data_IF_853279396686
#
_entry.id   IF_853279396686
#
_cell.length_a   1.000
_cell.length_b   1.000
_cell.length_c   1.000
_cell.angle_alpha   90.00
_cell.angle_beta   90.00
_cell.angle_gamma   90.00
#
_symmetry.space_group_name_H-M   'P 1'
#
loop_
_entity.id
_entity.type
_entity.pdbx_description
1 polymer ?
#
# COMPACT_ATOMS: atom_id res chain seq x y z
N UNK A 1 15.38 -10.58 1.11
CA UNK A 1 15.43 -10.74 2.09
C UNK A 1 13.54 -9.50 2.29
N UNK A 2 12.55 -9.57 1.38
CA UNK A 2 11.72 -8.30 1.61
C UNK A 2 11.23 -7.52 2.99
N UNK A 3 11.34 -6.37 2.85
CA UNK A 3 11.09 -5.41 3.94
C UNK A 3 9.67 -5.73 4.59
N UNK A 4 8.85 -6.70 4.52
CA UNK A 4 7.13 -7.41 4.58
C UNK A 4 7.77 -8.40 6.06
N UNK A 5 9.02 -9.16 6.10
CA UNK A 5 8.88 -9.95 7.05
C UNK A 5 8.80 -9.45 8.25
N UNK A 6 9.46 -8.62 8.75
CA UNK A 6 9.44 -8.28 10.14
C UNK A 6 8.22 -7.53 10.65
N UNK A 7 7.13 -7.48 10.26
CA UNK A 7 5.85 -7.31 10.65
C UNK A 7 5.27 -8.41 10.94
N UNK A 8 5.25 -9.75 10.42
CA UNK A 8 5.17 -10.83 10.55
C UNK A 8 5.31 -11.27 12.09
N UNK A 9 6.74 -10.88 12.37
CA UNK A 9 6.84 -11.60 14.06
C UNK A 9 6.02 -11.13 14.76
N UNK A 10 5.48 -9.48 15.23
CA UNK A 10 4.48 -9.46 16.08
C UNK A 10 3.11 -10.07 15.98
N UNK A 11 2.87 -10.53 14.56
CA UNK A 11 1.67 -10.91 14.42
C UNK A 11 1.76 -12.15 13.94
N UNK A 12 2.27 -13.12 14.86
CA UNK A 12 2.56 -14.46 14.05
C UNK A 12 1.57 -15.66 14.60
N UNK A 13 1.30 -15.05 15.59
CA UNK A 13 0.16 -15.87 16.58
C UNK A 13 -0.53 -15.57 16.33
N UNK A 14 -1.51 -14.40 15.55
CA UNK A 14 -2.34 -14.12 15.16
C UNK A 14 -2.39 -14.83 12.94
N UNK A 15 -1.61 -14.84 12.80
CA UNK A 15 -1.18 -15.37 11.44
C UNK A 15 -1.64 -16.43 11.31
N UNK A 16 -0.79 -17.68 12.65
CA UNK A 16 -0.98 -18.75 12.74
C UNK A 16 -2.11 -19.36 13.26
N UNK A 17 -2.94 -18.58 13.49
CA UNK A 17 -4.73 -19.04 13.97
C UNK A 17 -5.32 -18.56 12.62
N UNK A 18 -5.24 -17.79 12.13
CA UNK A 18 -5.65 -17.52 10.83
C UNK A 18 -5.71 -18.48 9.82
N UNK A 19 -4.07 -18.75 9.54
CA UNK A 19 -3.57 -19.85 9.06
C UNK A 19 -4.51 -21.47 9.53
N UNK A 20 -4.56 -21.74 10.29
CA UNK A 20 -4.91 -22.84 11.43
C UNK A 20 -6.91 -22.31 11.01
N UNK A 21 -7.66 -21.73 10.59
CA UNK A 21 -8.48 -21.55 10.64
C UNK A 21 -9.16 -21.79 8.75
N UNK A 22 -8.19 -21.41 7.78
CA UNK A 22 -7.90 -21.30 6.42
C UNK A 22 -7.67 -22.53 6.49
N UNK A 23 -6.78 -23.45 6.90
CA UNK A 23 -6.91 -24.92 6.96
C UNK A 23 -7.82 -25.72 6.82
N UNK A 24 -8.29 -25.55 8.04
CA UNK A 24 -9.97 -26.45 8.20
C UNK A 24 -10.39 -26.19 6.71
N UNK A 25 -10.74 -24.81 6.54
CA UNK A 25 -11.47 -24.91 5.42
C UNK A 25 -11.14 -25.49 4.16
N UNK A 26 -9.67 -25.10 3.58
CA UNK A 26 -9.22 -25.69 2.87
C UNK A 26 -9.20 -27.38 2.44
N UNK A 27 -8.80 -27.92 3.51
CA UNK A 27 -8.64 -29.40 4.10
C UNK A 27 -10.03 -30.00 4.16
N UNK A 28 -11.32 -29.97 3.00
CA UNK A 28 -12.61 -30.55 3.46
C UNK A 28 -12.25 -31.95 2.43
N UNK A 29 -12.69 -33.05 3.18
CA UNK A 29 -12.69 -34.35 2.17
C UNK A 29 -13.50 -33.71 0.74
N UNK A 30 -13.19 -34.44 -0.24
CA UNK A 30 -14.12 -34.52 -1.67
C UNK A 30 -15.49 -35.12 -1.65
N UNK A 31 -16.26 -34.19 -1.87
CA UNK A 31 -17.59 -35.09 -2.40
C UNK A 31 -18.23 -34.48 -3.90
N UNK A 32 -18.77 -35.88 -4.15
CA UNK A 32 -18.98 -35.57 -6.16
C UNK A 32 -20.17 -34.65 -5.81
N UNK A 33 -21.23 -35.01 -5.18
CA UNK A 33 -22.34 -34.45 -4.85
C UNK A 33 -22.58 -33.21 -4.27
N UNK A 34 -21.43 -32.59 -4.11
CA UNK A 34 -21.56 -30.87 -3.19
C UNK A 34 -22.03 -29.83 -4.32
N UNK A 35 -23.57 -29.48 -4.19
CA UNK A 35 -23.94 -28.36 -4.70
C UNK A 35 -23.55 -26.99 -4.51
N UNK A 36 -23.64 -25.86 -5.58
CA UNK A 36 -23.33 -24.31 -4.91
C UNK A 36 -23.22 -23.87 -3.42
N UNK A 37 -24.55 -23.96 -3.10
CA UNK A 37 -24.61 -23.91 -1.53
C UNK A 37 -23.89 -24.72 -0.61
N UNK A 38 -23.59 -25.74 -0.36
CA UNK A 38 -22.68 -26.87 0.01
C UNK A 38 -21.59 -26.26 0.20
N UNK A 39 -21.03 -26.02 -1.12
CA UNK A 39 -19.27 -24.70 -0.71
C UNK A 39 -19.86 -23.94 -0.28
N UNK A 40 -20.60 -22.96 -0.69
CA UNK A 40 -20.50 -21.39 0.02
C UNK A 40 -21.12 -21.84 1.65
N UNK A 41 -21.88 -23.12 2.10
CA UNK A 41 -21.88 -23.06 3.33
C UNK A 41 -20.30 -23.21 4.03
N UNK A 42 -19.13 -23.38 3.56
CA UNK A 42 -17.67 -23.72 3.77
C UNK A 42 -17.23 -22.50 4.41
N UNK A 43 -17.96 -20.86 3.57
CA UNK A 43 -17.34 -19.63 4.53
C UNK A 43 -18.34 -19.97 5.54
N UNK A 44 -17.52 -18.54 5.90
CA UNK A 44 -18.22 -18.38 7.28
C UNK A 44 -18.90 -16.94 7.46
N UNK A 45 -19.82 -16.69 8.00
CA UNK A 45 -20.66 -15.37 7.93
C UNK A 45 -20.51 -14.01 7.83
N UNK A 46 -18.80 -13.89 8.17
CA UNK A 46 -18.45 -12.80 7.62
C UNK A 46 -17.68 -12.51 6.53
N UNK A 47 -17.27 -14.06 5.93
CA UNK A 47 -16.89 -13.79 4.72
C UNK A 47 -18.20 -13.82 3.49
N UNK A 48 -19.16 -14.34 4.10
CA UNK A 48 -20.99 -14.23 3.09
C UNK A 48 -21.02 -13.04 2.88
N UNK A 49 -20.83 -12.01 4.54
CA UNK A 49 -21.28 -10.69 4.60
C UNK A 49 -19.81 -9.60 3.54
N UNK A 50 -19.30 -10.10 3.53
CA UNK A 50 -17.84 -9.48 2.28
C UNK A 50 -18.48 -9.93 0.82
N UNK A 51 -18.82 -10.82 0.56
CA UNK A 51 -19.52 -11.27 -0.75
C UNK A 51 -20.80 -10.20 -1.32
N UNK A 52 -21.42 -10.10 -0.35
CA UNK A 52 -22.73 -9.13 0.14
C UNK A 52 -22.44 -8.02 -0.28
N UNK A 53 -21.32 -7.85 0.31
CA UNK A 53 -20.74 -6.18 0.18
C UNK A 53 -20.58 -6.03 -1.03
N UNK A 54 -19.91 -6.74 -1.44
CA UNK A 54 -19.32 -6.65 -3.02
C UNK A 54 -20.22 -6.81 -4.05
N UNK A 55 -21.22 -7.36 -3.67
CA UNK A 55 -22.31 -7.65 -5.04
C UNK A 55 -23.29 -6.39 -4.42
N UNK A 56 -22.69 -5.40 -3.40
CA UNK A 56 -24.04 -4.38 -3.31
C UNK A 56 -25.25 -4.85 -3.03
N UNK A 57 -25.57 -5.95 -2.23
CA UNK A 57 -26.70 -6.56 -1.98
C UNK A 57 -27.38 -5.98 -0.45
N UNK A 58 -27.94 -5.06 -0.37
CA UNK A 58 -28.61 -4.15 0.45
C UNK A 58 -29.84 -5.06 1.49
N UNK A 59 -29.92 -4.53 2.76
CA UNK A 59 -30.82 -5.67 3.36
C UNK A 59 -30.98 -6.69 4.02
N UNK A 60 -29.98 -7.40 3.58
CA UNK A 60 -29.60 -8.98 4.00
C UNK A 60 -28.88 -8.83 5.26
N UNK A 61 -27.92 -7.98 5.59
CA UNK A 61 -26.95 -7.92 6.40
C UNK A 61 -27.39 -8.42 7.86
N UNK A 62 -28.69 -8.73 8.26
CA UNK A 62 -29.03 -9.44 9.66
C UNK A 62 -29.60 -10.97 9.39
N UNK A 63 -29.53 -11.23 8.10
CA UNK A 63 -29.76 -12.58 7.78
C UNK A 63 -29.40 -14.02 8.76
N UNK A 64 -29.79 -15.18 8.73
CA UNK A 64 -28.97 -16.16 9.03
C UNK A 64 -28.26 -16.67 7.78
N UNK A 65 -26.91 -17.43 8.27
CA UNK A 65 -25.97 -17.94 7.18
C UNK A 65 -26.66 -18.80 5.96
N UNK A 66 -28.00 -19.58 6.17
CA UNK A 66 -28.57 -20.75 5.47
C UNK A 66 -29.40 -19.50 4.59
N UNK A 67 -30.54 -18.29 4.98
CA UNK A 67 -30.69 -17.32 4.22
C UNK A 67 -29.51 -16.33 3.03
N UNK A 68 -28.74 -16.17 3.94
CA UNK A 68 -27.79 -15.57 3.26
C UNK A 68 -26.99 -16.36 2.08
N UNK A 69 -26.73 -17.55 2.31
CA UNK A 69 -26.31 -18.14 1.21
C UNK A 69 -27.37 -18.39 -0.13
N UNK A 70 -28.52 -18.62 0.41
CA UNK A 70 -29.58 -18.69 -0.71
C UNK A 70 -29.70 -17.56 -1.74
N UNK A 71 -29.84 -16.48 -1.19
CA UNK A 71 -29.52 -15.20 -1.56
C UNK A 71 -27.81 -15.09 -3.04
N UNK A 72 -26.92 -15.54 -1.85
CA UNK A 72 -25.81 -15.48 -2.75
C UNK A 72 -25.50 -16.48 -4.00
N UNK A 73 -25.99 -17.65 -3.59
CA UNK A 73 -26.33 -18.48 -4.55
C UNK A 73 -26.99 -18.40 -5.98
N UNK A 74 -27.64 -17.57 -5.88
CA UNK A 74 -28.46 -16.78 -7.07
C UNK A 74 -27.71 -15.99 -7.12
N UNK A 75 -27.22 -14.62 -6.78
CA UNK A 75 -26.59 -13.38 -7.09
C UNK A 75 -25.45 -13.22 -7.83
N UNK A 76 -24.60 -14.24 -6.89
CA UNK A 76 -22.69 -14.68 -7.52
C UNK A 76 -22.54 -14.76 -9.17
N UNK A 77 -23.61 -15.69 -9.72
CA UNK A 77 -23.19 -15.78 -10.94
C UNK A 77 -23.71 -14.46 -11.80
N UNK A 78 -24.32 -13.76 -11.79
CA UNK A 78 -24.69 -12.35 -12.25
C UNK A 78 -23.74 -11.62 -11.76
N UNK A 79 -23.02 -11.34 -10.83
CA UNK A 79 -22.43 -10.16 -10.20
C UNK A 79 -20.55 -10.68 -10.08
N UNK A 80 -20.70 -11.54 -10.82
CA UNK A 80 -18.64 -11.59 -10.91
C UNK A 80 -17.85 -10.77 -11.37
N UNK A 81 -18.55 -9.71 -11.81
CA UNK A 81 -18.01 -8.82 -12.54
C UNK A 81 -17.45 -7.60 -11.63
N UNK A 82 -18.75 -7.92 -10.23
CA UNK A 82 -18.33 -7.13 -9.21
C UNK A 82 -17.57 -7.52 -8.17
N UNK A 83 -17.54 -9.42 -8.36
CA UNK A 83 -16.38 -9.51 -7.57
C UNK A 83 -14.78 -9.47 -7.58
N UNK A 84 -14.70 -9.53 -9.34
CA UNK A 84 -13.16 -9.64 -10.06
C UNK A 84 -12.90 -8.14 -10.01
N UNK A 85 -13.66 -6.98 -9.33
CA UNK A 85 -12.90 -5.86 -9.72
C UNK A 85 -11.32 -5.83 -8.85
N UNK A 86 -11.39 -6.30 -7.83
CA UNK A 86 -9.98 -6.71 -7.10
C UNK A 86 -9.27 -7.81 -7.18
N UNK A 87 -8.86 -8.59 -8.41
CA UNK A 87 -8.62 -9.73 -8.37
C UNK A 87 -7.11 -9.02 -8.69
N UNK A 88 -6.03 -9.67 -8.05
CA UNK A 88 -4.36 -9.66 -8.37
C UNK A 88 -4.15 -10.68 -9.44
N UNK A 89 -2.30 -10.28 -10.12
CA UNK A 89 -2.23 -10.82 -10.93
C UNK A 89 -2.24 -12.33 -11.08
N UNK A 90 -1.88 -12.96 -10.05
CA UNK A 90 -1.63 -14.71 -9.14
C UNK A 90 -3.09 -15.07 -9.49
N UNK A 91 -4.31 -14.77 -8.82
CA UNK A 91 -5.37 -15.00 -8.16
C UNK A 91 -5.68 -14.87 -10.13
N UNK A 92 -5.48 -14.34 -11.06
CA UNK A 92 -6.33 -14.22 -12.55
C UNK A 92 -5.03 -15.27 -12.86
N UNK A 93 -3.86 -15.31 -12.74
CA UNK A 93 -3.12 -16.67 -13.41
C UNK A 93 -3.84 -18.05 -13.13
N UNK A 94 -4.29 -17.88 -11.46
CA UNK A 94 -4.62 -19.06 -10.94
C UNK A 94 -6.47 -19.24 -12.21
N UNK A 95 -6.95 -18.42 -11.77
CA UNK A 95 -7.85 -18.60 -12.50
C UNK A 95 -8.68 -18.80 -14.10
N UNK A 96 -7.70 -18.70 -14.84
CA UNK A 96 -6.86 -18.97 -16.30
C UNK A 96 -6.51 -20.40 -16.44
N UNK A 97 -5.65 -21.09 -15.43
CA UNK A 97 -5.14 -22.05 -15.37
C UNK A 97 -6.23 -22.98 -15.25
N UNK A 98 -7.63 -22.76 -13.70
CA UNK A 98 -8.30 -23.48 -13.45
C UNK A 98 -9.74 -23.49 -14.57
N UNK A 99 -9.73 -22.66 -15.32
CA UNK A 99 -10.99 -22.47 -16.79
C UNK A 99 -10.09 -23.14 -17.62
N UNK A 100 -9.00 -23.40 -18.13
CA UNK A 100 -8.02 -24.48 -19.16
C UNK A 100 -8.15 -26.26 -18.89
N UNK A 101 -7.94 -26.25 -17.32
CA UNK A 101 -7.58 -27.57 -17.12
C UNK A 101 -8.73 -27.89 -16.41
N UNK A 102 -9.64 -27.47 -15.85
CA UNK A 102 -10.92 -28.16 -14.85
C UNK A 102 -10.62 -27.70 -13.66
N UNK A 103 -9.52 -29.08 -12.97
CA UNK A 103 -9.19 -28.59 -11.65
C UNK A 103 -7.45 -28.55 -11.59
N UNK A 104 -6.43 -28.40 -10.73
CA UNK A 104 -5.71 -28.13 -10.33
C UNK A 104 -5.14 -28.60 -9.59
N UNK A 105 -4.30 -29.54 -8.58
CA UNK A 105 -3.04 -29.94 -7.64
C UNK A 105 -2.71 -28.91 -6.92
N UNK A 106 -3.01 -27.91 -6.18
CA UNK A 106 -2.46 -26.89 -5.24
C UNK A 106 -1.34 -27.13 -4.18
N UNK A 107 -0.52 -26.52 -3.99
CA UNK A 107 0.53 -26.60 -2.60
C UNK A 107 -0.08 -26.12 -2.21
N UNK A 108 -0.08 -25.71 -0.67
CA UNK A 108 -0.67 -25.23 1.00
C UNK A 108 -0.30 -23.60 0.57
N UNK A 109 0.85 -23.33 -0.18
CA UNK A 109 1.71 -21.35 -0.23
C UNK A 109 0.42 -21.00 -1.12
N UNK A 110 0.35 -22.04 -2.62
CA UNK A 110 -0.09 -21.66 -3.72
C UNK A 110 -1.74 -21.26 -3.51
N UNK A 111 -2.41 -21.55 -2.49
CA UNK A 111 -3.74 -21.71 -2.14
C UNK A 111 -3.78 -20.67 -0.71
N UNK A 112 -2.40 -20.08 -0.17
CA UNK A 112 -2.71 -19.10 0.53
C UNK A 112 -2.46 -18.25 -0.19
N UNK A 113 -1.40 -17.99 -1.54
CA UNK A 113 -1.20 -16.71 -1.75
C UNK A 113 -2.61 -16.25 -3.01
N UNK A 114 -3.87 -17.04 -3.02
CA UNK A 114 -4.79 -17.46 -4.38
C UNK A 114 -6.15 -17.07 -3.32
N UNK A 115 -6.15 -16.82 -1.90
CA UNK A 115 -7.05 -17.48 -0.71
C UNK A 115 -7.72 -16.42 -0.89
N UNK A 116 -7.64 -15.16 -1.20
CA UNK A 116 -8.76 -14.04 -1.52
C UNK A 116 -9.48 -14.69 -2.56
N UNK A 117 -9.50 -15.25 -3.71
CA UNK A 117 -10.80 -16.11 -4.70
C UNK A 117 -11.29 -17.28 -3.64
N UNK A 118 -11.04 -18.02 -2.58
CA UNK A 118 -11.95 -18.73 -1.71
C UNK A 118 -12.67 -17.83 -0.79
N UNK A 119 -12.39 -17.18 -0.26
CA UNK A 119 -13.19 -15.94 0.42
C UNK A 119 -14.24 -15.53 -0.37
N UNK A 120 -13.98 -15.15 -1.76
CA UNK A 120 -15.09 -14.45 -2.47
C UNK A 120 -15.79 -15.70 -2.98
N UNK A 121 -16.06 -17.44 -2.64
CA UNK A 121 -16.64 -18.32 -3.39
C UNK A 121 -16.62 -18.51 -4.89
N UNK A 122 -15.54 -18.14 -5.65
CA UNK A 122 -15.31 -18.32 -6.75
C UNK A 122 -14.36 -19.90 -7.06
N UNK A 123 -13.52 -20.11 -5.93
CA UNK A 123 -12.44 -20.99 -6.09
C UNK A 123 -12.82 -21.96 -5.09
N UNK A 124 -12.92 -23.15 -4.76
CA UNK A 124 -12.98 -24.34 -3.71
C UNK A 124 -12.04 -24.96 -4.29
N UNK A 125 -11.41 -25.86 -2.95
CA UNK A 125 -10.72 -26.98 -2.85
C UNK A 125 -11.19 -27.90 -1.66
N UNK A 126 -10.65 -29.08 -1.92
CA UNK A 126 -10.79 -30.76 -1.57
C UNK A 126 -9.80 -31.20 -1.98
N UNK A 127 -9.94 -31.79 -0.68
CA UNK A 127 -9.01 -33.14 -0.25
C UNK A 127 -9.22 -34.56 -1.03
N UNK A 128 -8.25 -34.84 -2.05
CA UNK A 128 -8.84 -36.26 -2.67
C UNK A 128 -8.25 -37.81 -1.99
N UNK A 129 -8.03 -38.88 -2.92
CA UNK A 129 -7.07 -39.34 -2.35
C UNK A 129 -5.72 -39.69 -2.18
N UNK A 130 -5.26 -39.90 -1.57
CA UNK A 130 -3.24 -39.62 -1.43
C UNK A 130 -3.47 -38.19 -0.55
N UNK A 131 -4.07 -37.54 0.23
CA UNK A 131 -3.90 -36.12 0.40
C UNK A 131 -3.54 -34.95 -0.25
N UNK A 132 -3.65 -35.42 -1.87
CA UNK A 132 -3.59 -34.14 -2.85
C UNK A 132 -4.76 -32.65 -2.56
N UNK A 133 -4.48 -31.72 -2.73
CA UNK A 133 -5.30 -30.40 -2.63
C UNK A 133 -5.92 -30.19 -3.95
N UNK A 134 -7.05 -30.54 -4.13
CA UNK A 134 -7.75 -30.24 -5.60
C UNK A 134 -8.69 -28.78 -5.47
N UNK A 135 -7.75 -27.84 -6.01
CA UNK A 135 -8.82 -26.95 -6.30
C UNK A 135 -9.45 -26.65 -7.72
N UNK A 136 -10.42 -26.10 -7.71
CA UNK A 136 -11.58 -25.91 -8.94
C UNK A 136 -12.62 -24.62 -8.92
N UNK A 137 -13.32 -24.30 -10.26
CA UNK A 137 -14.27 -23.22 -9.85
C UNK A 137 -15.66 -24.37 -10.30
N UNK A 138 -16.82 -23.54 -9.20
CA UNK A 138 -17.76 -24.28 -9.80
C UNK A 138 -18.54 -24.23 -10.73
N UNK A 139 -19.47 -25.30 -11.26
CA UNK A 139 -19.73 -25.48 -12.70
C UNK A 139 -20.17 -24.34 -12.98
N UNK A 140 -20.95 -23.85 -12.05
CA UNK A 140 -22.18 -22.57 -12.71
C UNK A 140 -21.53 -21.42 -12.84
N UNK A 141 -20.38 -21.09 -12.65
CA UNK A 141 -19.28 -19.88 -12.44
C UNK A 141 -18.29 -19.79 -13.58
N UNK A 142 -18.38 -20.97 -14.36
CA UNK A 142 -17.36 -21.18 -15.71
C UNK A 142 -17.47 -19.97 -16.56
N UNK A 143 -18.51 -19.95 -16.89
CA UNK A 143 -19.36 -19.46 -18.18
C UNK A 143 -19.42 -17.73 -17.85
N UNK A 144 -19.96 -17.15 -16.97
CA UNK A 144 -19.71 -15.94 -16.33
C UNK A 144 -18.30 -15.60 -16.11
N UNK A 145 -17.51 -16.40 -15.08
CA UNK A 145 -15.97 -15.96 -15.14
C UNK A 145 -15.63 -15.38 -16.57
N UNK A 146 -15.51 -16.22 -17.33
CA UNK A 146 -15.07 -16.68 -18.72
C UNK A 146 -15.36 -15.31 -19.62
N UNK A 147 -16.61 -14.92 -19.19
CA UNK A 147 -17.08 -14.31 -20.37
C UNK A 147 -16.51 -12.37 -19.57
N UNK A 148 -16.39 -12.67 -18.56
CA UNK A 148 -16.28 -11.43 -17.22
C UNK A 148 -14.41 -10.78 -18.34
N UNK A 149 -13.90 -12.04 -17.44
CA UNK A 149 -12.67 -12.00 -17.69
C UNK A 149 -11.84 -11.70 -19.28
N UNK A 150 -12.43 -12.46 -20.01
CA UNK A 150 -12.23 -11.93 -21.74
C UNK A 150 -12.69 -11.54 -22.01
N UNK A 151 -13.61 -9.87 -21.87
CA UNK A 151 -13.83 -8.68 -22.38
C UNK A 151 -12.84 -7.88 -21.92
N UNK A 152 -13.17 -6.66 -23.23
CA UNK A 152 -11.97 -5.63 -23.33
C UNK A 152 -12.03 -4.55 -22.51
N UNK A 153 -13.52 -4.50 -22.40
CA UNK A 153 -13.60 -3.59 -20.72
C UNK A 153 -13.30 -3.79 -19.42
N UNK A 154 -12.99 -5.20 -19.38
CA UNK A 154 -12.26 -5.97 -18.22
C UNK A 154 -10.83 -5.28 -17.71
N UNK A 155 -10.15 -6.04 -18.66
CA UNK A 155 -8.80 -5.70 -19.35
C UNK A 155 -8.54 -4.08 -19.12
N UNK A 156 -9.19 -3.65 -19.58
CA UNK A 156 -8.85 -2.38 -19.60
C UNK A 156 -8.74 -1.59 -18.30
N UNK A 157 -9.81 -1.53 -17.71
CA UNK A 157 -10.80 -1.25 -16.55
C UNK A 157 -9.51 -1.66 -14.86
N UNK A 158 -9.38 -2.95 -15.61
CA UNK A 158 -8.62 -3.72 -14.54
C UNK A 158 -7.04 -2.65 -14.55
N UNK A 159 -6.19 -2.34 -15.63
CA UNK A 159 -5.08 -2.43 -16.19
C UNK A 159 -4.67 -0.47 -15.20
N UNK A 160 -6.36 0.43 -15.36
CA UNK A 160 -6.37 1.47 -15.06
C UNK A 160 -6.35 1.79 -13.36
N UNK A 161 -7.50 0.46 -13.12
CA UNK A 161 -7.44 0.41 -11.37
C UNK A 161 -6.05 -0.16 -10.92
N UNK A 162 -5.30 -0.50 -11.24
CA UNK A 162 -3.89 -0.91 -11.16
C UNK A 162 -3.03 0.32 -10.86
N UNK A 163 -2.78 1.13 -11.77
CA UNK A 163 -2.50 1.96 -12.12
C UNK A 163 -2.66 3.37 -11.21
N UNK A 164 -3.99 3.51 -11.01
CA UNK A 164 -4.73 4.71 -10.08
C UNK A 164 -4.52 4.15 -8.82
N UNK A 165 -4.47 2.94 -8.04
CA UNK A 165 -3.62 2.11 -6.75
C UNK A 165 -2.76 2.55 -6.46
N UNK A 166 -1.72 2.47 -8.05
CA UNK A 166 0.01 2.91 -7.05
C UNK A 166 -0.22 3.95 -7.29
N UNK A 167 -0.57 5.21 -8.08
CA UNK A 167 -0.72 6.69 -7.41
C UNK A 167 -0.89 6.72 -5.94
N UNK A 168 -2.57 6.48 -5.32
CA UNK A 168 -3.41 6.98 -4.46
C UNK A 168 -2.32 6.30 -3.51
N UNK A 169 -1.57 5.66 -3.67
CA UNK A 169 -0.25 5.12 -2.81
C UNK A 169 0.75 6.02 -2.43
N UNK A 170 1.59 6.23 -3.44
CA UNK A 170 2.59 7.38 -3.48
C UNK A 170 1.52 8.86 -2.99
N UNK A 171 0.13 9.26 -3.47
CA UNK A 171 -0.06 9.85 -2.98
C UNK A 171 -0.44 10.46 -1.28
N UNK A 172 -0.59 8.94 -1.03
CA UNK A 172 -1.19 8.98 0.52
C UNK A 172 0.08 8.51 1.50
N UNK A 173 1.41 8.17 0.52
CA UNK A 173 3.21 8.49 1.44
C UNK A 173 3.20 10.08 1.86
N UNK A 174 2.71 10.98 0.78
CA UNK A 174 3.16 12.34 1.12
C UNK A 174 2.17 12.99 1.91
N UNK A 175 1.08 13.05 2.11
CA UNK A 175 -0.11 13.71 2.53
C UNK A 175 -0.73 12.99 3.74
N UNK A 176 -0.83 11.71 4.14
CA UNK A 176 -1.59 10.68 5.26
C UNK A 176 -2.75 10.54 5.37
N UNK A 177 -3.65 11.52 4.76
CA UNK A 177 -5.02 11.50 5.07
C UNK A 177 -5.91 12.67 3.92
N UNK A 178 -6.78 11.82 3.35
CA UNK A 178 -7.38 13.43 2.51
C UNK A 178 -9.00 13.14 2.19
N UNK A 179 -9.86 13.90 2.21
CA UNK A 179 -11.11 13.41 1.62
C UNK A 179 -11.24 12.99 0.42
N UNK A 180 -12.01 12.40 0.25
CA UNK A 180 -12.32 11.35 -1.41
C UNK A 180 -12.33 12.55 -2.77
N UNK A 181 -12.74 13.68 -2.18
CA UNK A 181 -13.30 14.97 -3.37
C UNK A 181 -11.23 15.59 -3.27
N UNK A 182 -10.13 15.91 -2.50
CA UNK A 182 -9.12 15.96 -2.06
C UNK A 182 -8.31 15.22 -3.09
N UNK A 183 -8.32 13.79 -2.60
CA UNK A 183 -7.37 12.71 -3.45
C UNK A 183 -8.08 13.27 -4.99
N UNK A 184 -9.22 12.78 -5.33
CA UNK A 184 -9.48 13.00 -7.00
C UNK A 184 -8.66 14.42 -7.46
N UNK A 185 -9.05 15.24 -6.67
CA UNK A 185 -8.48 16.38 -7.51
C UNK A 185 -6.96 16.60 -7.57
N UNK A 186 -5.91 16.11 -6.55
CA UNK A 186 -4.47 16.12 -6.57
C UNK A 186 -4.34 14.68 -7.54
N UNK A 187 -4.84 13.46 -7.84
CA UNK A 187 -4.78 12.53 -8.31
C UNK A 187 -5.12 12.87 -10.32
N UNK A 188 -6.53 13.89 -10.55
CA UNK A 188 -6.47 14.73 -11.17
C UNK A 188 -5.39 15.14 -12.16
N UNK A 189 -5.33 16.34 -11.32
CA UNK A 189 -3.68 17.31 -11.42
C UNK A 189 -2.73 16.37 -11.71
N UNK A 190 -1.95 15.34 -11.00
CA UNK A 190 -1.07 14.99 -11.20
C UNK A 190 -1.06 14.01 -12.79
N UNK A 191 -1.95 13.11 -13.04
CA UNK A 191 -2.17 12.58 -14.39
C UNK A 191 -2.46 13.11 -15.53
N UNK A 192 -3.03 14.73 -15.00
CA UNK A 192 -3.48 15.74 -16.17
C UNK A 192 -4.46 15.03 -16.90
N UNK A 193 -5.26 14.37 -16.52
CA UNK A 193 -6.38 14.15 -17.13
C UNK A 193 -7.87 14.05 -16.65
N UNK A 194 -8.35 14.08 -16.84
CA UNK A 194 -10.10 13.70 -15.92
C UNK A 194 -10.22 11.97 -15.71
N UNK A 195 -10.47 12.06 -14.52
CA UNK A 195 -10.60 11.39 -13.47
C UNK A 195 -12.19 10.70 -14.08
N UNK A 196 -12.25 9.20 -14.15
CA UNK A 196 -13.36 8.43 -13.94
C UNK A 196 -13.53 7.97 -12.56
N UNK A 197 -14.80 8.68 -11.78
CA UNK A 197 -15.29 8.43 -10.38
C UNK A 197 -15.82 6.80 -10.38
N UNK A 198 -16.71 6.67 -11.65
CA UNK A 198 -16.17 4.64 -11.28
C UNK A 198 -15.67 3.68 -11.40
N UNK A 199 -14.01 4.54 -12.08
CA UNK A 199 -12.94 4.01 -11.93
C UNK A 199 -12.29 4.41 -10.62
N UNK A 200 -12.06 4.90 -9.57
CA UNK A 200 -11.22 6.07 -8.50
C UNK A 200 -13.02 4.77 -7.94
N UNK A 201 -13.68 5.15 -7.44
CA UNK A 201 -14.37 4.19 -6.66
C UNK A 201 -14.34 3.03 -6.46
N UNK A 202 -13.99 2.32 -7.52
CA UNK A 202 -13.52 1.07 -8.16
C UNK A 202 -12.29 0.53 -7.05
N UNK A 203 -11.42 1.32 -7.49
CA UNK A 203 -9.67 1.89 -6.75
C UNK A 203 -9.96 1.74 -5.71
N UNK A 204 -10.69 2.39 -5.11
CA UNK A 204 -10.97 2.51 -3.37
C UNK A 204 -11.84 1.28 -2.86
N UNK A 205 -12.40 0.65 -3.01
CA UNK A 205 -12.99 -0.52 -2.85
C UNK A 205 -11.37 -1.76 -2.67
N UNK A 206 -10.41 -1.41 -3.06
CA UNK A 206 -9.62 -2.56 -3.11
C UNK A 206 -8.67 -2.15 -1.17
N UNK A 207 -9.10 -1.73 -0.52
CA UNK A 207 -8.68 -1.53 0.95
C UNK A 207 -7.87 -2.69 1.47
N UNK A 208 -8.32 -3.64 1.73
CA UNK A 208 -8.05 -5.08 1.60
C UNK A 208 -6.82 -5.88 0.48
N UNK A 209 -5.95 -5.48 -0.20
CA UNK A 209 -4.82 -5.78 -0.52
C UNK A 209 -4.27 -5.55 0.00
N UNK A 210 -2.85 -6.42 0.34
CA UNK A 210 -1.50 -6.03 0.85
C UNK A 210 -0.62 -5.16 0.22
N UNK A 211 -0.63 -4.93 -0.88
CA UNK A 211 -0.30 -4.02 -1.94
C UNK A 211 -0.65 -2.85 -1.64
N UNK A 212 -1.62 -2.43 -0.84
CA UNK A 212 -2.70 -1.12 -0.68
C UNK A 212 -2.30 -0.44 0.57
N UNK A 213 -1.34 0.91 0.21
CA UNK A 213 -0.61 2.02 1.55
C UNK A 213 -1.79 2.53 2.01
N UNK A 214 -3.06 2.06 1.81
CA UNK A 214 -4.18 2.83 1.96
C UNK A 214 -5.54 2.20 2.71
N UNK A 215 -6.19 3.00 3.34
CA UNK A 215 -7.58 2.72 4.17
C UNK A 215 -8.53 3.76 3.64
N UNK A 216 -9.69 2.89 3.52
CA UNK A 216 -11.20 3.96 3.23
C UNK A 216 -11.85 3.71 4.07
N UNK A 217 -12.44 5.44 4.73
CA UNK A 217 -13.14 5.16 6.35
C UNK A 217 -14.42 6.29 5.82
N UNK A 218 -15.18 5.62 5.77
CA UNK A 218 -16.79 6.76 5.15
C UNK A 218 -15.95 7.33 3.98
N UNK A 219 -15.93 8.67 4.63
CA UNK A 219 -15.76 9.78 3.42
C UNK A 219 -14.18 9.86 3.33
N UNK A 220 -13.28 9.89 3.96
CA UNK A 220 -11.83 9.72 3.49
C UNK A 220 -11.12 8.54 3.31
N UNK A 221 -9.99 9.21 3.14
CA UNK A 221 -8.67 8.00 2.57
C UNK A 221 -7.81 8.26 3.41
N UNK A 222 -6.51 7.25 4.33
CA UNK A 222 -5.92 7.45 5.05
C UNK A 222 -4.70 6.46 4.70
N UNK A 223 -3.24 6.85 4.90
CA UNK A 223 -2.14 6.02 4.59
C UNK A 223 -2.59 4.92 5.70
N UNK A 224 -1.86 3.75 5.39
CA UNK A 224 -2.08 2.28 6.26
C UNK A 224 -1.40 2.46 7.91
N UNK A 225 -0.99 3.29 8.29
CA UNK A 225 -0.07 3.41 8.98
C UNK A 225 -0.38 4.53 9.91
N UNK A 226 -1.16 5.13 9.49
CA UNK A 226 -2.07 6.58 9.96
C UNK A 226 -2.43 6.03 11.05
N UNK A 227 -1.68 6.07 12.31
CA UNK A 227 -2.48 6.32 13.87
C UNK A 227 -3.77 7.11 13.90
N UNK A 228 -3.68 8.06 13.67
CA UNK A 228 -5.25 9.29 13.49
C UNK A 228 -4.89 9.82 12.84
N UNK A 229 -5.82 9.44 11.48
CA UNK A 229 -6.34 10.13 10.54
C UNK A 229 -6.74 11.53 10.82
N UNK A 230 -7.89 11.56 11.86
CA UNK A 230 -8.78 12.35 12.10
C UNK A 230 -7.87 13.79 12.48
N UNK A 231 -6.62 13.56 12.91
CA UNK A 231 -5.79 14.52 13.69
C UNK A 231 -5.25 15.56 12.75
N UNK A 232 -4.74 14.63 11.51
CA UNK A 232 -4.27 14.97 10.38
C UNK A 232 -5.36 15.50 9.51
N UNK A 233 -6.38 15.14 9.35
CA UNK A 233 -7.12 16.12 8.53
C UNK A 233 -7.89 17.45 9.24
N UNK A 234 -8.11 17.74 10.40
CA UNK A 234 -7.75 18.70 11.64
C UNK A 234 -7.07 19.49 11.31
N UNK A 235 -5.57 19.25 10.99
CA UNK A 235 -4.24 19.78 10.85
C UNK A 235 -4.29 20.80 9.83
N UNK A 236 -4.61 19.48 8.58
CA UNK A 236 -5.03 20.39 7.32
C UNK A 236 -6.41 21.34 6.99
N UNK A 237 -7.36 21.16 7.38
CA UNK A 237 -8.11 22.22 7.85
C UNK A 237 -8.25 23.71 8.38
N UNK A 238 -7.20 22.82 9.45
CA UNK A 238 -6.52 24.37 10.52
C UNK A 238 -6.01 25.15 9.17
N UNK A 239 -5.02 24.89 8.59
CA UNK A 239 -4.06 25.29 7.67
C UNK A 239 -4.36 25.88 6.20
N UNK A 240 -4.37 27.12 6.23
CA UNK A 240 -4.73 27.81 5.00
C UNK A 240 -3.20 27.92 4.07
N UNK A 241 -2.96 26.68 3.75
CA UNK A 241 -1.60 26.59 2.82
C UNK A 241 -2.17 25.62 1.58
N UNK A 242 -1.47 25.79 0.38
CA UNK A 242 -2.27 24.78 -0.15
C UNK A 242 -1.44 23.35 0.12
N UNK A 243 -1.44 22.12 -0.40
CA UNK A 243 -0.86 20.89 -0.48
C UNK A 243 0.29 21.08 -1.11
N UNK A 244 1.55 20.51 -0.68
CA UNK A 244 2.77 20.07 -1.16
C UNK A 244 2.89 20.10 -2.61
N UNK A 245 3.16 20.26 -3.57
CA UNK A 245 2.91 20.05 -4.80
C UNK A 245 4.33 18.50 -5.33
N UNK A 246 3.00 17.42 -5.51
CA UNK A 246 3.67 16.41 -6.02
C UNK A 246 3.48 16.52 -7.89
N UNK A 247 4.71 15.58 -7.91
CA UNK A 247 5.02 14.97 -9.34
C UNK A 247 4.49 13.69 -9.85
N UNK A 248 3.96 13.11 -11.00
CA UNK A 248 3.81 11.91 -11.32
C UNK A 248 5.50 11.05 -10.87
N UNK A 249 6.23 11.50 -11.16
CA UNK A 249 7.76 10.98 -10.77
C UNK A 249 8.25 10.67 -9.36
N UNK A 250 7.31 11.87 -8.58
CA UNK A 250 7.68 11.73 -7.08
C UNK A 250 6.68 10.82 -6.42
N UNK A 251 5.17 10.39 -6.92
CA UNK A 251 4.93 9.14 -6.48
C UNK A 251 5.27 8.25 -6.71
N UNK A 252 5.39 8.03 -8.17
CA UNK A 252 6.23 6.86 -8.55
C UNK A 252 7.47 5.90 -7.80
N UNK A 253 8.38 7.31 -7.49
CA UNK A 253 9.39 6.77 -7.11
C UNK A 253 9.27 6.82 -5.74
N UNK A 254 8.25 7.03 -4.92
CA UNK A 254 7.61 6.94 -3.36
C UNK A 254 6.85 5.68 -3.28
N UNK A 255 6.06 5.58 -4.33
CA UNK A 255 5.36 4.29 -4.19
C UNK A 255 6.71 2.90 -4.55
N UNK A 256 7.43 2.52 -5.09
CA UNK A 256 8.16 2.20 -5.45
C UNK A 256 9.49 1.16 -4.59
N UNK A 257 9.42 2.24 -3.64
CA UNK A 257 10.23 2.36 -2.22
C UNK A 257 9.81 2.24 -0.85
N UNK A 258 7.96 2.66 -0.79
CA UNK A 258 7.11 2.77 -0.02
C UNK A 258 6.85 3.98 0.95
N UNK A 259 8.03 4.79 0.83
CA UNK A 259 8.25 5.88 1.71
C UNK A 259 8.68 7.01 0.67
N UNK A 260 9.06 8.48 0.86
CA UNK A 260 9.53 9.34 0.35
C UNK A 260 11.00 9.15 0.40
N UNK A 261 11.29 9.79 -0.77
CA UNK A 261 12.90 9.09 -1.51
C UNK A 261 14.12 10.17 -0.15
N UNK A 262 15.41 9.04 0.15
CA UNK A 262 16.07 9.73 1.17
C UNK A 262 16.63 11.35 0.63
N UNK A 263 16.35 12.32 1.35
CA UNK A 263 17.29 13.53 1.41
C UNK A 263 18.52 13.88 2.02
N UNK A 264 19.11 15.06 1.85
CA UNK A 264 20.48 15.39 2.42
C UNK A 264 20.54 15.07 3.57
N UNK A 265 19.42 15.62 4.60
CA UNK A 265 19.43 15.48 5.63
C UNK A 265 19.73 14.14 5.95
N UNK A 266 18.46 13.41 5.45
CA UNK A 266 17.88 11.88 6.42
C UNK A 266 19.90 11.13 5.99
N UNK A 267 20.03 11.54 4.85
CA UNK A 267 21.72 10.95 4.53
C UNK A 267 22.59 11.16 5.66
N UNK A 268 22.83 12.03 6.05
CA UNK A 268 23.61 12.84 6.86
C UNK A 268 23.72 11.93 8.32
N UNK A 269 22.34 11.94 8.85
CA UNK A 269 22.37 10.90 9.75
C UNK A 269 22.27 9.39 9.34
N UNK A 270 22.13 9.36 8.21
CA UNK A 270 22.01 7.51 8.15
C UNK A 270 23.57 7.16 7.79
N UNK A 271 24.55 8.20 7.23
CA UNK A 271 25.90 8.18 7.23
C UNK A 271 26.43 7.92 8.71
N UNK A 272 25.80 9.21 9.51
CA UNK A 272 26.68 9.22 10.82
C UNK A 272 26.34 7.97 11.98
N UNK A 273 25.04 7.73 11.60
CA UNK A 273 24.96 5.98 12.23
C UNK A 273 26.04 4.85 12.24
N UNK A 274 25.77 4.81 10.81
CA UNK A 274 26.55 3.42 9.97
C UNK A 274 28.00 3.71 10.00
N UNK A 275 28.50 5.07 9.82
CA UNK A 275 30.05 4.65 10.64
C UNK A 275 30.19 5.34 11.89
N UNK A 276 29.47 5.39 12.81
CA UNK A 276 29.76 4.91 14.09
C UNK A 276 29.60 3.73 15.36
N UNK A 277 28.39 3.12 14.36
CA UNK A 277 27.97 2.03 15.22
C UNK A 277 27.94 1.07 14.51
N UNK A 278 28.67 -0.46 14.99
CA UNK A 278 28.82 -1.52 14.01
C UNK A 278 27.38 -2.09 13.77
N UNK A 279 26.36 -2.13 13.02
CA UNK A 279 24.97 -2.44 12.62
C UNK A 279 25.14 -2.31 11.24
N UNK A 280 24.02 -3.15 11.38
CA UNK A 280 24.19 -4.25 9.68
C UNK A 280 23.16 -3.22 8.85
N UNK A 281 23.68 -2.92 7.68
CA UNK A 281 22.54 -2.42 6.78
C UNK A 281 21.14 -1.89 6.62
N UNK A 282 20.78 -3.37 7.05
CA UNK A 282 19.00 -3.67 6.99
C UNK A 282 18.41 -3.35 8.29
N UNK A 283 19.16 -3.69 9.22
CA UNK A 283 18.74 -2.85 10.36
C UNK A 283 18.32 -1.50 10.57
N UNK A 284 19.80 -0.93 9.64
CA UNK A 284 19.36 0.54 9.61
C UNK A 284 18.45 1.15 8.87
N UNK A 285 18.54 0.04 7.92
CA UNK A 285 17.56 1.02 6.68
C UNK A 285 15.89 0.72 7.61
N UNK A 286 15.42 -0.31 8.71
CA UNK A 286 14.74 -0.48 9.02
C UNK A 286 13.92 0.52 10.42
N UNK A 287 15.28 1.01 11.04
CA UNK A 287 15.20 1.81 12.16
C UNK A 287 14.99 3.17 11.46
N UNK A 288 15.56 3.48 10.45
CA UNK A 288 15.38 5.12 9.71
C UNK A 288 13.82 5.06 8.82
N UNK A 289 13.39 3.71 8.45
CA UNK A 289 12.26 3.40 8.01
C UNK A 289 11.09 3.92 9.13
N UNK A 290 11.37 3.64 10.38
CA UNK A 290 10.14 3.77 11.12
C UNK A 290 10.60 5.08 11.57
N UNK A 291 11.44 5.47 11.73
CA UNK A 291 12.29 6.81 12.42
C UNK A 291 11.38 8.31 11.53
N UNK A 292 10.88 7.22 10.48
CA UNK A 292 10.35 8.41 9.15
C UNK A 292 8.71 8.28 9.52
N UNK A 293 8.57 7.30 9.81
CA UNK A 293 6.61 7.07 9.85
C UNK A 293 6.82 7.77 11.21
N UNK A 294 7.28 7.93 12.28
CA UNK A 294 7.32 8.62 13.60
C UNK A 294 6.92 10.01 13.48
N UNK A 295 7.87 10.98 12.27
CA UNK A 295 8.01 12.06 12.03
C UNK A 295 6.52 12.25 11.42
N UNK A 296 6.19 11.34 10.22
CA UNK A 296 4.72 11.26 9.93
C UNK A 296 3.79 11.30 10.85
N UNK A 297 3.54 10.68 12.13
CA UNK A 297 2.55 10.21 13.01
C UNK A 297 2.74 11.50 14.13
N UNK A 298 3.98 12.48 14.38
CA UNK A 298 3.86 12.96 15.52
C UNK A 298 4.65 14.32 15.34
N UNK A 299 4.16 15.62 15.93
CA UNK A 299 4.54 16.69 16.15
C UNK A 299 5.76 16.95 16.81
N UNK A 300 5.79 16.22 17.12
CA UNK A 300 7.33 16.37 18.25
C UNK A 300 8.42 16.25 17.87
N UNK A 301 9.75 17.01 17.68
CA UNK A 301 10.95 16.55 17.85
C UNK A 301 11.40 15.73 18.43
N UNK A 302 11.12 15.45 20.06
CA UNK A 302 11.48 15.41 21.20
C UNK A 302 11.43 13.96 20.91
N UNK A 303 10.00 13.56 20.73
CA UNK A 303 9.88 11.85 20.73
C UNK A 303 10.84 11.65 19.48
N UNK A 304 10.98 11.42 18.77
CA UNK A 304 11.83 11.13 16.86
C UNK A 304 13.58 11.17 17.96
N UNK A 305 13.98 12.21 18.84
CA UNK A 305 15.19 11.66 19.26
C UNK A 305 15.38 11.29 20.38
N UNK A 306 14.19 11.11 21.06
CA UNK A 306 14.18 9.68 21.92
C UNK A 306 14.15 8.20 21.63
N UNK A 307 13.69 8.26 19.99
CA UNK A 307 13.50 6.65 19.29
C UNK A 307 14.94 6.38 19.13
N UNK A 308 15.85 7.58 18.23
CA UNK A 308 16.88 7.06 18.25
C UNK A 308 17.85 6.93 18.94
N UNK A 309 17.64 7.94 20.09
CA UNK A 309 18.71 7.35 20.99
C UNK A 309 18.19 6.39 21.87
N UNK A 310 17.29 5.80 21.89
CA UNK A 310 17.38 4.50 22.64
C UNK A 310 17.20 3.31 21.76
N UNK A 311 17.29 3.74 20.45
CA UNK A 311 18.12 2.08 19.41
C UNK A 311 19.61 2.18 19.89
N UNK A 312 20.48 3.31 19.90
CA UNK A 312 21.97 3.35 20.09
C UNK A 312 22.53 4.01 21.10
N UNK A 313 23.43 3.30 21.69
CA UNK A 313 24.66 3.23 22.83
C UNK A 313 25.34 4.38 22.78
N UNK A 314 24.96 5.83 23.06
CA UNK A 314 26.38 6.42 23.07
C UNK A 314 27.35 6.82 24.17
N UNK A 315 28.19 7.26 24.30
CA UNK A 315 28.85 6.91 25.23
C UNK A 315 29.25 7.99 25.91
N UNK A 316 28.83 9.45 25.86
CA UNK A 316 28.69 11.00 26.12
C UNK A 316 27.83 11.78 25.73
N UNK A 317 27.67 12.86 26.63
CA UNK A 317 27.01 14.00 26.04
C UNK A 317 27.05 14.35 25.20
N UNK A 318 28.07 14.83 24.53
CA UNK A 318 28.54 15.41 23.11
C UNK A 318 28.08 14.62 21.94
N UNK A 319 28.21 13.19 22.23
CA UNK A 319 27.74 11.84 20.92
C UNK A 319 26.49 12.18 20.68
N UNK A 320 25.51 12.04 22.11
CA UNK A 320 24.42 12.21 21.90
C UNK A 320 23.75 13.47 21.77
N UNK A 321 24.31 14.76 21.69
CA UNK A 321 23.83 15.74 21.16
C UNK A 321 24.46 15.91 20.06
N UNK A 322 25.41 15.38 19.11
CA UNK A 322 25.68 15.39 17.69
C UNK A 322 24.34 14.92 17.35
N UNK A 323 23.75 13.33 17.85
CA UNK A 323 22.94 12.72 17.37
C UNK A 323 21.47 13.20 16.91
N UNK A 324 21.72 13.83 18.10
CA UNK A 324 20.03 14.79 18.13
C UNK A 324 20.02 15.77 17.64
N UNK A 325 20.97 16.39 17.40
CA UNK A 325 20.95 17.91 16.23
C UNK A 325 21.03 17.48 14.94
N UNK A 326 21.37 16.16 14.44
CA UNK A 326 21.26 15.38 12.88
C UNK A 326 19.55 15.14 12.87
N UNK A 327 19.08 14.63 14.01
CA UNK A 327 17.74 13.83 13.95
C UNK A 327 16.82 15.36 13.68
N UNK A 328 17.18 16.53 14.57
CA UNK A 328 16.36 17.49 14.55
C UNK A 328 16.59 18.46 12.99
N UNK A 329 17.56 17.75 12.27
CA UNK A 329 18.22 18.74 10.94
C UNK A 329 16.60 17.67 9.68
N UNK A 330 16.65 16.26 10.18
CA UNK A 330 16.19 15.35 9.58
C UNK A 330 14.32 15.67 9.52
N UNK A 331 14.42 15.97 11.08
CA UNK A 331 12.90 16.14 11.22
C UNK A 331 12.34 17.52 10.65
N UNK A 332 12.75 18.55 10.53
CA UNK A 332 12.76 19.88 10.06
C UNK A 332 12.71 19.81 8.68
N UNK A 333 13.10 18.69 8.08
CA UNK A 333 13.59 18.75 6.39
C UNK A 333 12.91 17.50 5.80
N UNK A 334 11.92 17.08 6.71
CA UNK A 334 11.00 15.40 6.37
C UNK A 334 9.75 16.02 6.07
N UNK A 335 8.81 15.93 5.33
CA UNK A 335 7.33 15.81 4.68
C UNK A 335 6.69 15.30 5.88
N UNK A 336 5.64 16.09 6.43
CA UNK A 336 5.18 15.57 7.32
C UNK A 336 3.60 15.93 7.09
N UNK A 337 2.44 14.68 7.14
CA UNK A 337 1.15 14.40 7.20
C UNK A 337 0.91 15.36 7.29
N UNK A 338 0.57 16.41 8.54
CA UNK A 338 -0.06 17.42 9.41
C UNK A 338 0.23 18.59 8.95
N UNK A 339 1.08 18.46 7.84
CA UNK A 339 1.85 19.65 7.23
C UNK A 339 1.26 19.62 5.76
N UNK A 340 0.19 18.99 5.15
CA UNK A 340 -0.22 18.94 4.09
C UNK A 340 0.97 18.33 3.23
N UNK A 341 1.87 17.78 3.86
CA UNK A 341 3.13 17.15 2.83
C UNK A 341 4.30 17.98 2.69
N UNK A 342 4.59 19.35 3.68
CA UNK A 342 5.59 20.28 3.24
C UNK A 342 5.79 19.83 4.71
N UNK A 343 7.43 19.95 4.76
CA UNK A 343 8.70 20.11 6.04
C UNK A 343 8.24 21.29 6.97
N UNK A 344 8.63 21.50 7.93
CA UNK A 344 9.11 22.72 8.56
C UNK A 344 9.35 23.91 8.24
N UNK A 345 10.59 23.11 7.49
CA UNK A 345 12.00 23.97 6.61
C UNK A 345 11.18 24.80 5.42
N UNK A 346 9.78 24.21 5.02
CA UNK A 346 8.99 24.65 3.58
C UNK A 346 8.36 25.73 4.25
N UNK A 347 7.94 25.95 5.18
CA UNK A 347 6.58 26.63 5.99
C UNK A 347 7.51 28.12 6.62
N UNK A 348 9.10 28.02 6.93
CA UNK A 348 9.72 28.70 7.42
C UNK A 348 9.64 30.36 6.99
N UNK A 349 9.07 31.19 6.91
CA UNK A 349 9.21 32.72 6.46
C UNK A 349 10.60 32.76 5.64
N UNK A 350 10.78 32.65 4.29
CA UNK A 350 11.91 33.52 3.84
C UNK A 350 12.11 34.86 3.83
N UNK A 351 13.06 35.27 4.62
CA UNK A 351 13.68 36.68 4.49
C UNK A 351 13.30 37.51 3.25
N UNK A 352 13.59 36.37 2.17
CA UNK A 352 13.64 37.21 0.47
C UNK A 352 12.11 36.82 0.00
N UNK A 353 10.73 36.35 0.47
CA UNK A 353 9.63 36.52 0.07
C UNK A 353 8.18 37.12 0.49
N UNK A 354 9.03 38.24 1.14
CA UNK A 354 8.08 38.96 1.88
C UNK A 354 7.82 39.97 0.68
N UNK A 355 7.76 39.76 -1.04
CA UNK A 355 7.07 40.54 -1.85
C UNK A 355 7.04 39.97 -3.16
N UNK A 356 5.64 39.14 -3.39
CA UNK A 356 4.97 39.14 -4.73
C UNK A 356 4.09 38.22 -4.63
N UNK A 357 3.06 38.80 -4.51
CA UNK A 357 1.96 38.55 -5.64
C UNK A 357 2.22 37.60 -6.97
N UNK A 358 2.98 36.94 -7.13
CA UNK A 358 2.51 36.23 -8.87
C UNK A 358 1.61 35.13 -9.41
N UNK A 359 0.89 35.07 -10.14
CA UNK A 359 0.30 34.18 -10.57
C UNK A 359 1.33 33.28 -11.29
N UNK A 360 0.26 31.86 -11.53
CA UNK A 360 1.35 30.65 -11.39
C UNK A 360 2.29 30.91 -13.17
N UNK A 361 3.44 30.78 -12.59
CA UNK A 361 4.24 30.64 -13.90
C UNK A 361 5.20 29.21 -14.39
N UNK A 362 4.94 29.14 -15.39
CA UNK A 362 5.55 27.69 -16.13
C UNK A 362 6.84 26.89 -15.70
N UNK A 363 7.06 26.24 -15.96
CA UNK A 363 8.14 25.00 -15.67
C UNK A 363 9.40 25.63 -15.64
N UNK A 364 10.27 25.86 -14.54
CA UNK A 364 11.15 26.20 -14.44
C UNK A 364 12.32 25.11 -13.36
N UNK A 365 12.41 23.74 -14.00
CA UNK A 365 12.98 22.83 -13.99
C UNK A 365 14.27 23.01 -13.80
N UNK A 366 15.65 22.27 -12.96
CA UNK A 366 16.70 22.46 -12.71
C UNK A 366 17.78 23.30 -12.14
N UNK A 367 17.77 23.71 -11.05
CA UNK A 367 18.93 24.06 -10.59
C UNK A 367 20.05 22.55 -10.39
N UNK A 368 20.15 21.85 -10.93
CA UNK A 368 21.26 21.21 -11.26
C UNK A 368 22.78 21.62 -9.79
N UNK A 369 22.71 20.90 -8.96
CA UNK A 369 23.80 21.30 -7.98
C UNK A 369 25.02 20.91 -8.75
N UNK A 370 26.10 22.12 -9.35
CA UNK A 370 26.78 21.65 -10.16
C UNK A 370 28.20 20.82 -9.00
N UNK A 371 27.84 19.74 -9.35
CA UNK A 371 29.76 18.54 -7.90
C UNK A 371 30.79 18.69 -9.29
N UNK A 372 31.34 19.01 -8.50
CA UNK A 372 32.63 19.16 -8.87
C UNK A 372 33.53 18.11 -9.17
N UNK A 373 34.51 17.96 -10.41
CA UNK A 373 34.41 16.71 -10.68
C UNK A 373 35.85 15.91 -9.71
N UNK A 374 36.05 15.96 -9.15
CA UNK A 374 36.76 16.16 -7.84
C UNK A 374 36.39 15.83 -6.37
N UNK A 375 35.17 15.55 -6.21
CA UNK A 375 34.54 15.39 -5.25
C UNK A 375 34.15 13.82 -5.24
N UNK A 376 33.77 13.38 -4.13
CA UNK A 376 33.52 11.71 -4.08
C UNK A 376 31.94 12.10 -4.79
N UNK A 377 31.93 11.07 -5.70
CA UNK A 377 30.30 10.51 -6.31
C UNK A 377 29.44 10.67 -5.27
N UNK A 378 28.52 11.10 -6.00
CA UNK A 378 27.05 10.99 -4.60
C UNK A 378 26.58 9.31 -4.98
N UNK A 379 26.88 8.47 -5.76
CA UNK A 379 26.57 7.34 -6.12
C UNK A 379 26.86 6.34 -4.67
N UNK A 380 27.61 6.70 -3.86
CA UNK A 380 28.16 5.87 -2.60
C UNK A 380 29.19 5.20 -2.90
N UNK A 381 29.66 5.54 -4.65
CA UNK A 381 30.76 4.68 -5.18
C UNK A 381 32.58 4.40 -3.82
N UNK A 382 32.58 5.45 -3.74
CA UNK A 382 34.26 6.01 -3.05
C UNK A 382 34.59 6.61 -3.91
N UNK A 383 34.44 7.02 -5.11
CA UNK A 383 35.13 7.50 -5.91
C UNK A 383 34.82 8.85 -6.40
N UNK A 384 35.91 9.51 -6.73
CA UNK A 384 35.73 10.49 -7.47
C UNK A 384 34.91 10.85 -8.72
N UNK A 385 33.83 12.01 -9.18
CA UNK A 385 32.57 12.17 -9.63
C UNK A 385 33.01 11.68 -10.93
N UNK A 386 33.98 12.27 -11.59
CA UNK A 386 34.56 11.92 -12.73
C UNK A 386 35.15 10.55 -13.21
N UNK A 387 35.25 9.42 -12.06
CA UNK A 387 35.67 8.17 -12.60
C UNK A 387 34.63 7.19 -12.42
N UNK A 388 33.30 7.87 -11.93
CA UNK A 388 31.76 7.02 -11.43
C UNK A 388 30.95 7.27 -12.57
N UNK A 389 29.89 8.30 -11.63
CA UNK A 389 28.99 8.59 -12.93
C UNK A 389 29.56 10.09 -13.63
N UNK A 390 29.99 10.79 -13.24
CA UNK A 390 30.55 11.19 -14.03
C UNK A 390 31.50 11.34 -15.56
N UNK A 391 31.85 10.01 -15.90
CA UNK A 391 33.05 8.97 -17.17
C UNK A 391 31.73 9.47 -17.81
N UNK A 392 32.83 10.41 -18.75
CA UNK A 392 32.25 10.67 -20.26
C UNK A 392 32.75 9.39 -20.47
N UNK A 393 32.49 8.61 -21.53
CA UNK A 393 33.17 7.80 -22.92
C UNK A 393 34.59 8.66 -23.19
#
# INVERSE_FOLDING_TARGET
>A
MDRYDEFYVEHRDKILRHLSKMEKRLLVQYNPQATYSDLLNRLNKSELDEIRKALGIVGASTLKKQDLIEILEHEIPYGVGALLVNITDEDLKLLKKLMVKGELFLQLNEVIDTFWLFTKGLVFSEVIEGGKLRAFIPRGLIEPISNEINSTSYAKDRKEIKKLIEIINGVMIYYGALTVNNLYNIVGRVIKKPLDYEIVAKALTWEKDERSLFKVVYQYVSHCDAENPEKIFLEHYKREIPYYPITLKDIKEAAALGHIPYNVYDLNLLNYLYNFFEIDKEELDLLFFEGKLLINNSDRPNDIISYFIEQFHFNNIEETQQAADLVVEMYNNSKQWVLKGHSPADLRPNPLQSVSNKKPIKDESNKVIKISRNQPCPCGSGLKYKRCCGKSE
#
